data_IF_097092336836
#
_entry.id   IF_097092336836
#
_cell.length_a   1.000
_cell.length_b   1.000
_cell.length_c   1.000
_cell.angle_alpha   90.00
_cell.angle_beta   90.00
_cell.angle_gamma   90.00
#
_symmetry.space_group_name_H-M   'P 1'
#
loop_
_entity.id
_entity.type
_entity.pdbx_description
1 polymer ?
#
# COMPACT_ATOMS: atom_id res chain seq x y z
N UNK A 1 5.28 19.21 39.40
CA UNK A 1 5.03 18.01 39.33
C UNK A 1 5.85 17.20 38.16
N UNK A 2 5.82 17.33 37.19
CA UNK A 2 6.23 17.12 35.81
C UNK A 2 7.12 16.40 35.51
N UNK A 3 8.06 17.95 36.08
CA UNK A 3 9.43 17.84 35.87
C UNK A 3 10.28 17.02 37.03
N UNK A 4 9.66 16.95 37.84
CA UNK A 4 9.81 16.01 39.19
C UNK A 4 10.05 14.59 39.18
N UNK A 5 8.66 14.42 38.70
CA UNK A 5 8.94 12.52 37.70
C UNK A 5 9.52 12.44 36.88
N UNK A 6 9.91 13.25 35.63
CA UNK A 6 10.88 12.96 35.00
C UNK A 6 12.32 12.92 35.52
N UNK A 7 12.82 13.59 36.50
CA UNK A 7 13.90 13.29 37.25
C UNK A 7 14.11 11.91 37.81
N UNK A 8 12.62 12.05 38.81
CA UNK A 8 12.42 10.16 38.95
C UNK A 8 12.64 9.11 37.95
N UNK A 9 11.94 8.95 36.91
CA UNK A 9 12.08 8.50 35.61
C UNK A 9 13.67 7.89 35.28
N UNK A 10 14.95 9.20 35.15
CA UNK A 10 15.49 9.35 34.86
C UNK A 10 16.77 8.12 35.59
N UNK A 11 16.65 7.79 37.15
CA UNK A 11 17.04 7.04 38.01
C UNK A 11 16.76 5.89 37.25
N UNK A 12 15.61 5.52 36.17
CA UNK A 12 15.62 3.94 36.36
C UNK A 12 16.13 3.69 34.53
N UNK A 13 16.84 5.04 34.02
CA UNK A 13 17.80 5.07 32.67
C UNK A 13 18.13 3.78 32.67
N UNK A 14 19.07 3.37 32.94
CA UNK A 14 19.73 2.03 32.97
C UNK A 14 18.86 1.17 32.77
N UNK A 15 17.90 0.54 33.59
CA UNK A 15 17.16 -0.57 32.72
C UNK A 15 16.55 -0.30 32.25
N UNK A 16 15.89 1.08 31.79
CA UNK A 16 15.30 0.78 30.38
C UNK A 16 16.17 0.58 29.49
N UNK A 17 17.12 0.80 29.16
CA UNK A 17 18.51 0.69 28.47
C UNK A 17 18.42 -0.78 28.39
N UNK A 18 18.92 -1.46 29.27
CA UNK A 18 19.16 -2.33 29.23
C UNK A 18 17.87 -3.85 28.35
N UNK A 19 17.03 -2.96 28.85
CA UNK A 19 15.36 -3.77 28.44
C UNK A 19 15.32 -3.52 27.23
N UNK A 20 15.31 -2.66 26.82
CA UNK A 20 15.93 -1.78 24.85
C UNK A 20 16.63 -2.44 24.34
N UNK A 21 17.98 -2.57 24.66
CA UNK A 21 19.03 -3.45 24.15
C UNK A 21 18.34 -5.07 24.13
N UNK A 22 17.76 -5.49 25.04
CA UNK A 22 17.29 -7.14 25.06
C UNK A 22 16.67 -6.88 24.05
N UNK A 23 15.57 -6.16 23.77
CA UNK A 23 14.26 -6.10 23.00
C UNK A 23 15.41 -6.42 21.58
N UNK A 24 15.76 -5.98 21.43
CA UNK A 24 16.75 -5.48 20.13
C UNK A 24 17.80 -6.59 19.78
N UNK A 25 17.67 -7.59 20.01
CA UNK A 25 19.24 -8.31 19.71
C UNK A 25 18.18 -9.31 18.37
N UNK A 26 19.00 -9.54 17.82
CA UNK A 26 18.72 -10.26 16.73
C UNK A 26 18.70 -12.27 16.84
N UNK A 27 17.79 -12.48 16.68
CA UNK A 27 17.69 -13.94 17.32
C UNK A 27 18.66 -14.96 16.31
N UNK A 28 18.94 -14.49 14.91
CA UNK A 28 20.21 -15.31 14.45
C UNK A 28 21.70 -15.10 14.51
N UNK A 29 21.93 -13.99 15.56
CA UNK A 29 23.29 -13.71 15.79
C UNK A 29 23.57 -14.59 17.10
N UNK A 30 22.69 -14.80 17.65
CA UNK A 30 23.30 -15.93 19.11
C UNK A 30 23.84 -17.12 18.61
N UNK A 31 23.66 -17.81 17.52
CA UNK A 31 23.52 -18.88 17.43
C UNK A 31 24.79 -19.61 16.26
N UNK A 32 25.33 -18.32 16.00
CA UNK A 32 26.81 -18.73 15.22
C UNK A 32 28.35 -18.38 16.57
N UNK A 33 28.24 -17.92 17.52
CA UNK A 33 29.54 -17.87 18.36
C UNK A 33 29.31 -18.89 19.58
N UNK A 34 27.98 -18.60 20.18
CA UNK A 34 27.91 -19.13 21.43
C UNK A 34 27.34 -21.18 21.45
N UNK A 35 26.93 -21.44 20.48
CA UNK A 35 26.26 -22.62 20.47
C UNK A 35 27.03 -23.85 21.03
N UNK A 36 28.46 -23.94 20.88
CA UNK A 36 28.99 -24.68 21.33
C UNK A 36 29.14 -24.71 22.91
N UNK A 37 28.84 -23.40 23.87
CA UNK A 37 29.09 -23.92 24.99
C UNK A 37 28.23 -23.23 26.32
N UNK A 38 26.79 -23.50 26.13
CA UNK A 38 25.91 -22.44 26.31
C UNK A 38 24.28 -22.93 25.74
N UNK A 39 23.54 -23.03 27.17
CA UNK A 39 21.89 -23.54 26.84
C UNK A 39 21.34 -22.24 25.83
N UNK A 40 21.26 -23.10 24.64
CA UNK A 40 20.18 -21.84 23.60
C UNK A 40 19.13 -21.35 24.32
N UNK A 41 19.39 -19.96 25.20
CA UNK A 41 17.65 -19.48 25.56
C UNK A 41 16.88 -19.90 24.59
N UNK A 42 15.73 -20.25 24.50
CA UNK A 42 14.60 -20.26 23.76
C UNK A 42 13.94 -19.00 23.69
N UNK A 43 13.30 -18.26 22.21
CA UNK A 43 12.65 -16.94 22.08
C UNK A 43 11.77 -16.91 22.94
N UNK A 44 10.58 -17.70 23.45
CA UNK A 44 10.06 -17.26 24.30
C UNK A 44 10.33 -17.03 25.68
N UNK A 45 11.76 -17.61 26.59
CA UNK A 45 11.86 -17.71 27.63
C UNK A 45 12.72 -16.14 27.90
N UNK A 46 13.48 -15.69 26.74
CA UNK A 46 13.74 -14.35 26.36
C UNK A 46 12.68 -13.35 26.79
N UNK A 47 11.58 -13.94 25.54
CA UNK A 47 10.36 -12.58 25.79
C UNK A 47 9.86 -12.92 27.42
N UNK A 48 9.85 -13.64 27.83
CA UNK A 48 9.61 -13.25 29.07
C UNK A 48 10.17 -12.97 30.53
N UNK A 49 11.71 -13.26 29.84
CA UNK A 49 12.66 -12.97 30.93
C UNK A 49 12.40 -10.71 30.64
N UNK A 50 11.91 -10.66 29.61
CA UNK A 50 11.82 -9.09 29.07
C UNK A 50 10.52 -8.76 29.53
N UNK A 51 9.73 -9.48 29.31
CA UNK A 51 8.62 -9.17 30.08
C UNK A 51 8.41 -8.84 31.63
N UNK A 52 9.37 -9.77 32.45
CA UNK A 52 9.55 -9.95 33.29
C UNK A 52 10.34 -8.71 34.00
N UNK A 53 11.38 -8.01 33.56
CA UNK A 53 11.68 -6.71 33.48
C UNK A 53 11.36 -6.01 33.45
N UNK A 54 10.10 -5.41 32.52
CA UNK A 54 9.56 -4.68 32.63
C UNK A 54 8.01 -4.67 33.70
N UNK A 55 8.01 -5.34 34.05
CA UNK A 55 6.80 -5.54 35.16
C UNK A 55 7.15 -4.99 36.51
N UNK A 56 8.81 -5.91 37.11
CA UNK A 56 9.44 -5.29 37.85
C UNK A 56 9.75 -3.78 38.08
N UNK A 57 10.23 -3.40 37.22
CA UNK A 57 9.97 -1.72 36.80
C UNK A 57 8.39 -1.00 37.03
N UNK A 58 7.82 -1.52 36.52
CA UNK A 58 6.13 -0.69 36.72
C UNK A 58 6.21 -1.18 37.90
N UNK A 59 5.76 -2.02 38.75
CA UNK A 59 5.82 -2.65 40.09
C UNK A 59 6.28 -1.85 41.23
N UNK A 60 8.06 -1.18 40.74
CA UNK A 60 8.73 -0.51 42.04
C UNK A 60 7.88 0.69 41.46
N UNK A 61 7.36 1.61 40.71
CA UNK A 61 7.26 2.58 40.28
C UNK A 61 6.41 2.83 40.98
N UNK A 62 5.09 1.64 40.67
CA UNK A 62 3.97 1.46 41.81
C UNK A 62 3.78 1.43 42.99
N UNK A 63 4.68 1.27 43.46
CA UNK A 63 5.24 1.74 45.07
C UNK A 63 5.92 2.96 45.20
N UNK A 64 6.72 3.11 44.44
CA UNK A 64 7.40 4.38 44.98
C UNK A 64 6.19 5.74 45.07
N UNK A 65 4.98 5.54 44.17
CA UNK A 65 4.50 6.82 43.54
C UNK A 65 3.07 6.64 44.14
N UNK A 66 2.32 7.79 44.39
CA UNK A 66 0.89 7.89 44.42
C UNK A 66 0.42 7.44 42.88
N UNK A 67 -0.89 6.67 42.56
CA UNK A 67 -1.10 6.41 41.34
C UNK A 67 -1.26 6.97 40.32
N UNK A 68 -1.90 8.50 40.42
CA UNK A 68 -1.65 9.26 39.16
C UNK A 68 -0.07 9.71 39.20
N UNK A 69 0.40 9.61 39.96
CA UNK A 69 1.97 9.79 39.66
C UNK A 69 2.85 8.96 39.09
N UNK A 70 2.40 7.63 39.60
CA UNK A 70 2.92 6.39 38.77
C UNK A 70 2.60 6.10 36.65
N UNK A 71 0.94 6.61 36.80
CA UNK A 71 0.69 6.49 35.45
C UNK A 71 1.57 7.40 34.70
N UNK A 72 1.48 8.70 35.20
CA UNK A 72 2.15 9.91 34.52
C UNK A 72 4.06 9.14 34.36
N UNK A 73 4.65 8.51 35.28
CA UNK A 73 6.00 8.10 35.81
C UNK A 73 6.26 6.52 34.86
N UNK A 74 5.47 5.97 34.55
CA UNK A 74 4.95 4.88 33.59
C UNK A 74 5.15 5.28 31.57
N UNK A 75 4.05 6.71 32.09
CA UNK A 75 4.16 6.72 30.32
C UNK A 75 5.47 7.88 29.88
N UNK A 76 6.24 8.35 30.82
CA UNK A 76 7.63 8.52 30.72
C UNK A 76 8.32 7.13 30.43
N UNK A 77 8.74 6.42 30.96
CA UNK A 77 9.68 5.55 31.10
C UNK A 77 9.16 4.55 29.77
N UNK A 78 7.88 5.04 29.48
CA UNK A 78 6.85 3.90 28.21
C UNK A 78 8.18 4.83 26.80
N UNK A 79 7.85 6.42 27.15
CA UNK A 79 8.52 7.22 25.91
C UNK A 79 10.50 7.12 26.04
N UNK A 80 10.59 6.99 27.01
CA UNK A 80 12.17 6.43 26.90
C UNK A 80 12.77 5.19 26.41
N UNK A 81 11.93 4.24 26.52
CA UNK A 81 12.19 2.89 25.85
C UNK A 81 11.92 2.77 24.70
N UNK A 82 10.98 3.45 24.20
CA UNK A 82 10.25 3.86 22.62
C UNK A 82 11.90 4.32 22.17
N UNK A 83 12.26 5.33 22.54
CA UNK A 83 13.36 6.01 22.29
C UNK A 83 14.88 5.29 22.25
N UNK A 84 14.78 4.65 23.24
CA UNK A 84 16.04 3.47 23.42
C UNK A 84 15.99 2.24 22.05
N UNK A 85 15.00 2.12 21.97
CA UNK A 85 14.60 0.77 21.04
C UNK A 85 15.01 1.85 19.66
N UNK A 86 14.51 2.59 19.88
CA UNK A 86 14.42 3.42 18.07
C UNK A 86 16.31 3.74 17.68
N UNK A 87 17.07 3.57 19.08
CA UNK A 87 18.31 3.81 18.68
C UNK A 87 19.01 2.62 18.74
N UNK A 88 18.64 1.39 19.05
CA UNK A 88 19.18 -0.19 18.91
C UNK A 88 18.39 -0.69 17.76
N UNK A 89 17.32 -0.28 17.03
CA UNK A 89 17.04 -1.11 16.10
C UNK A 89 17.51 -1.02 14.89
N UNK A 90 18.06 -2.47 14.52
CA UNK A 90 18.82 -2.87 12.78
C UNK A 90 17.97 -2.05 12.05
N UNK A 91 18.68 -1.45 10.94
CA UNK A 91 18.39 -0.41 10.15
C UNK A 91 17.93 -1.92 8.56
N UNK A 92 17.42 -1.66 8.03
CA UNK A 92 16.64 -3.17 6.54
C UNK A 92 17.06 -4.30 7.20
N UNK A 93 16.86 -4.85 8.37
CA UNK A 93 16.19 -6.44 8.32
C UNK A 93 15.41 -7.22 7.90
N UNK A 94 15.38 -8.57 8.61
CA UNK A 94 14.36 -9.08 8.04
C UNK A 94 12.69 -8.53 8.63
N UNK A 95 11.80 -8.98 7.84
CA UNK A 95 10.71 -8.17 8.69
C UNK A 95 10.17 -9.40 9.80
N UNK A 96 10.91 -10.68 10.06
CA UNK A 96 10.64 -11.46 11.40
C UNK A 96 11.49 -10.67 12.52
N UNK A 97 12.55 -9.92 12.41
CA UNK A 97 13.22 -8.88 13.14
C UNK A 97 12.20 -7.96 14.17
N UNK A 98 11.45 -7.55 13.12
CA UNK A 98 10.62 -6.37 13.40
C UNK A 98 9.02 -7.08 13.68
N UNK A 99 9.10 -7.62 13.40
CA UNK A 99 7.81 -8.63 13.89
C UNK A 99 7.58 -9.27 15.60
N UNK A 100 9.03 -9.55 15.63
CA UNK A 100 9.48 -10.29 17.27
C UNK A 100 9.53 -8.84 18.02
N UNK A 101 10.03 -7.74 17.45
CA UNK A 101 10.15 -6.39 18.38
C UNK A 101 8.25 -5.78 18.71
N UNK A 102 7.98 -5.79 17.44
CA UNK A 102 6.48 -5.61 17.59
C UNK A 102 5.16 -6.26 18.62
N UNK A 103 5.90 -7.52 18.48
CA UNK A 103 4.90 -8.04 19.26
C UNK A 103 5.40 -8.17 20.93
N UNK A 104 6.78 -8.13 21.59
CA UNK A 104 7.00 -7.73 22.47
C UNK A 104 6.75 -6.39 22.73
N UNK A 105 6.66 -5.34 22.27
CA UNK A 105 5.96 -3.75 22.36
C UNK A 105 4.75 -3.95 22.99
N UNK A 106 3.77 -4.81 22.27
CA UNK A 106 2.70 -4.74 22.61
C UNK A 106 2.67 -5.85 23.81
N UNK A 107 2.72 -6.42 24.49
CA UNK A 107 2.94 -7.03 25.70
C UNK A 107 3.01 -6.40 26.91
N UNK A 108 4.24 -6.00 26.08
CA UNK A 108 4.79 -4.24 27.29
C UNK A 108 4.03 -3.40 27.53
N UNK A 109 3.47 -3.04 26.31
CA UNK A 109 2.10 -1.81 26.14
C UNK A 109 0.80 -2.38 27.24
N UNK A 110 0.55 -3.73 27.42
CA UNK A 110 -0.62 -4.04 28.23
C UNK A 110 0.00 -3.71 29.70
N UNK A 111 0.94 -4.41 30.29
CA UNK A 111 1.75 -4.27 31.37
C UNK A 111 1.61 -3.10 31.75
N UNK A 112 2.54 -1.96 30.81
CA UNK A 112 2.27 -0.66 31.34
C UNK A 112 0.84 0.46 31.69
N UNK A 113 0.04 -0.84 31.10
CA UNK A 113 -1.56 -0.03 30.88
C UNK A 113 -1.61 1.34 29.97
N UNK A 114 -1.10 1.14 28.74
CA UNK A 114 -0.18 2.42 27.91
C UNK A 114 -0.93 1.90 25.99
N UNK A 115 -2.20 2.70 25.85
CA UNK A 115 -2.63 2.16 24.67
C UNK A 115 -2.03 2.03 23.51
N UNK A 116 -1.70 1.10 22.75
CA UNK A 116 -0.46 0.88 21.58
C UNK A 116 -1.21 1.78 20.61
N UNK A 117 -2.24 2.49 20.60
CA UNK A 117 -2.64 3.28 19.38
C UNK A 117 -1.66 4.64 19.36
N UNK A 118 -1.20 5.31 20.87
CA UNK A 118 -0.45 6.33 21.11
C UNK A 118 1.16 6.14 20.65
N UNK A 119 1.49 4.89 20.32
CA UNK A 119 2.68 4.78 20.19
C UNK A 119 3.16 4.81 18.32
N UNK A 120 3.87 5.97 18.39
CA UNK A 120 4.43 5.88 16.97
C UNK A 120 5.35 5.02 16.93
N UNK A 121 5.85 4.33 17.53
CA UNK A 121 7.40 3.10 17.18
C UNK A 121 6.65 2.08 16.88
N UNK A 122 5.60 2.02 17.58
CA UNK A 122 4.61 0.48 17.59
C UNK A 122 3.91 0.31 15.95
N UNK A 123 3.29 1.53 15.85
CA UNK A 123 3.12 1.99 14.40
C UNK A 123 4.35 1.40 13.29
N UNK A 124 5.24 2.32 13.18
CA UNK A 124 6.49 2.01 12.46
C UNK A 124 7.02 0.65 12.00
N UNK A 125 6.96 -0.22 13.34
CA UNK A 125 7.50 -1.63 13.83
C UNK A 125 6.71 -2.26 13.11
N UNK A 126 4.95 -2.22 13.16
CA UNK A 126 4.14 -2.78 12.51
C UNK A 126 4.55 -3.00 11.05
N UNK A 127 4.65 -1.86 9.95
CA UNK A 127 4.85 -1.46 8.93
C UNK A 127 6.26 -2.50 8.68
N UNK A 128 7.10 -2.09 9.39
CA UNK A 128 8.28 -2.76 9.39
C UNK A 128 8.48 -4.37 8.95
N UNK A 129 7.09 -4.99 9.69
CA UNK A 129 6.65 -6.49 10.45
C UNK A 129 6.61 -7.29 8.98
N UNK A 130 5.94 -6.54 7.96
CA UNK A 130 5.63 -6.67 6.72
C UNK A 130 6.64 -7.37 5.76
N UNK A 131 6.65 -8.78 5.12
CA UNK A 131 7.46 -8.21 3.87
C UNK A 131 6.94 -7.93 2.41
N UNK A 132 7.64 -7.79 1.34
CA UNK A 132 7.77 -6.99 0.46
C UNK A 132 6.78 -6.88 -0.56
N UNK A 133 6.32 -8.54 -0.40
CA UNK A 133 5.12 -8.83 -1.15
C UNK A 133 3.93 -8.63 -0.32
N UNK A 134 3.40 -8.41 0.75
CA UNK A 134 2.02 -8.22 2.10
C UNK A 134 2.13 -6.77 1.63
N UNK A 135 3.11 -6.13 1.65
CA UNK A 135 3.36 -4.39 1.52
C UNK A 135 2.52 -4.20 0.01
N UNK A 136 3.53 -5.02 -1.09
CA UNK A 136 2.45 -4.89 -2.30
C UNK A 136 1.28 -4.87 -2.71
N UNK A 137 0.77 -5.92 -1.76
CA UNK A 137 -0.80 -6.77 -1.55
C UNK A 137 -1.50 -5.25 -0.71
N UNK A 138 -1.36 -5.11 0.26
CA UNK A 138 -1.75 -3.72 1.33
C UNK A 138 -1.95 -2.80 0.58
N UNK A 139 -0.38 -2.45 -0.28
CA UNK A 139 -0.76 -0.90 -1.22
C UNK A 139 -2.40 -1.39 -2.45
N UNK A 140 -2.18 -2.61 -3.10
CA UNK A 140 -3.36 -2.70 -4.07
C UNK A 140 -5.20 -2.93 -3.70
N UNK A 141 -5.02 -3.23 -2.53
CA UNK A 141 -6.29 -3.37 -1.80
C UNK A 141 -6.50 -1.94 -1.22
N UNK A 142 -5.58 -1.67 -1.02
CA UNK A 142 -5.95 0.17 -0.45
C UNK A 142 -6.57 0.92 -1.93
N UNK A 143 -5.69 0.75 -3.03
CA UNK A 143 -5.96 1.45 -4.64
C UNK A 143 -7.77 1.24 -4.43
N UNK A 144 -7.83 0.20 -4.70
CA UNK A 144 -9.26 -0.88 -4.96
C UNK A 144 -10.22 -0.38 -4.19
N UNK A 145 -10.05 -0.04 -2.84
CA UNK A 145 -10.94 0.28 -2.12
C UNK A 145 -11.39 1.95 -2.27
N UNK A 146 -10.54 2.43 -2.96
CA UNK A 146 -10.35 4.19 -3.14
C UNK A 146 -11.00 4.47 -4.34
N UNK A 147 -11.29 3.64 -5.11
CA UNK A 147 -12.28 4.09 -6.14
C UNK A 147 -13.80 3.94 -6.31
N UNK A 148 -14.25 3.99 -5.01
CA UNK A 148 -15.48 3.92 -4.71
C UNK A 148 -16.01 5.50 -3.84
N UNK A 149 -15.02 6.64 -4.05
CA UNK A 149 -15.21 7.39 -2.60
C UNK A 149 -16.02 8.65 -3.12
N UNK A 150 -16.23 8.85 -4.34
CA UNK A 150 -16.83 10.27 -4.66
C UNK A 150 -17.56 10.17 -5.84
N UNK A 151 -19.05 9.91 -5.58
CA UNK A 151 -20.50 10.27 -6.34
C UNK A 151 -20.28 11.84 -7.04
N UNK A 152 -19.74 12.33 -6.64
CA UNK A 152 -19.73 13.47 -7.34
C UNK A 152 -18.05 13.39 -8.03
N UNK A 153 -17.52 13.24 -8.41
CA UNK A 153 -16.16 12.89 -9.71
C UNK A 153 -17.19 13.44 -10.98
N UNK A 154 -16.73 14.09 -11.89
CA UNK A 154 -16.93 14.82 -12.48
C UNK A 154 -16.12 14.01 -14.11
N UNK A 155 -14.78 13.94 -13.78
CA UNK A 155 -13.85 13.30 -14.64
C UNK A 155 -13.89 11.90 -15.68
N UNK A 156 -12.58 11.68 -16.30
CA UNK A 156 -12.91 10.93 -16.86
C UNK A 156 -13.26 9.35 -16.53
N UNK A 157 -14.00 8.65 -16.87
CA UNK A 157 -15.19 7.26 -16.27
C UNK A 157 -15.16 6.27 -17.46
N UNK A 158 -14.64 5.39 -17.42
CA UNK A 158 -14.78 4.04 -18.18
C UNK A 158 -16.03 3.26 -17.66
N UNK A 159 -17.18 3.01 -18.96
CA UNK A 159 -18.37 1.90 -18.28
C UNK A 159 -17.57 0.73 -18.66
N UNK A 160 -17.94 -0.19 -17.57
CA UNK A 160 -17.28 -1.66 -18.02
C UNK A 160 -18.24 -2.87 -17.30
N UNK A 161 -18.48 -3.79 -17.71
CA UNK A 161 -19.43 -5.24 -17.39
C UNK A 161 -18.96 -5.89 -16.65
N UNK A 162 -18.32 -6.40 -15.43
CA UNK A 162 -17.59 -7.54 -15.06
C UNK A 162 -18.15 -8.30 -14.33
N UNK A 163 -17.64 -9.79 -14.00
CA UNK A 163 -18.01 -10.65 -13.25
C UNK A 163 -17.24 -11.97 -13.04
N UNK A 164 -17.14 -12.66 -12.15
CA UNK A 164 -16.61 -14.14 -12.45
C UNK A 164 -17.42 -15.61 -12.15
N UNK A 165 -17.37 -16.53 -12.83
CA UNK A 165 -17.81 -18.01 -12.98
C UNK A 165 -16.69 -18.99 -11.99
N UNK A 166 -16.90 -19.63 -11.32
CA UNK A 166 -16.35 -20.53 -10.46
C UNK A 166 -16.30 -21.82 -11.78
N UNK A 167 -15.07 -22.27 -11.31
CA UNK A 167 -14.60 -23.36 -12.79
C UNK A 167 -14.61 -24.69 -12.28
N UNK A 168 -14.89 -25.88 -12.69
CA UNK A 168 -13.80 -26.97 -12.40
C UNK A 168 -12.40 -27.07 -12.00
N UNK A 169 -11.99 -27.35 -10.89
CA UNK A 169 -10.40 -27.17 -10.51
C UNK A 169 -10.03 -26.19 -9.77
N UNK A 170 -10.68 -25.56 -9.27
CA UNK A 170 -10.49 -24.72 -8.11
C UNK A 170 -9.55 -23.16 -9.11
N UNK A 171 -10.72 -23.03 -10.22
CA UNK A 171 -10.39 -21.74 -10.78
C UNK A 171 -11.55 -20.91 -10.90
N UNK A 172 -11.01 -19.60 -11.61
CA UNK A 172 -12.36 -18.67 -11.26
C UNK A 172 -11.80 -18.26 -12.55
N UNK A 173 -13.10 -18.34 -13.48
CA UNK A 173 -12.91 -17.29 -14.59
C UNK A 173 -13.84 -16.03 -14.68
N UNK A 174 -12.81 -15.07 -14.95
CA UNK A 174 -13.58 -13.53 -15.02
C UNK A 174 -13.51 -13.03 -16.25
N UNK A 175 -15.19 -12.88 -16.59
CA UNK A 175 -15.88 -12.02 -17.71
C UNK A 175 -15.88 -10.89 -17.35
N UNK A 176 -15.25 -10.20 -18.21
CA UNK A 176 -15.25 -8.41 -18.47
C UNK A 176 -15.68 -8.22 -20.22
N UNK A 177 -16.53 -7.29 -20.23
CA UNK A 177 -16.86 -6.54 -21.13
C UNK A 177 -16.19 -5.07 -21.31
N UNK A 178 -15.25 -4.64 -21.71
CA UNK A 178 -15.21 -3.12 -21.60
C UNK A 178 -16.23 -2.54 -22.80
N UNK A 179 -16.92 -1.78 -22.23
CA UNK A 179 -17.97 -1.05 -22.86
C UNK A 179 -17.97 0.42 -24.13
N UNK A 180 -17.76 1.64 -23.21
CA UNK A 180 -17.32 2.44 -23.41
C UNK A 180 -16.23 3.55 -22.19
N UNK A 181 -16.22 4.61 -22.89
CA UNK A 181 -15.21 5.83 -22.49
C UNK A 181 -15.84 7.49 -22.50
N UNK A 182 -16.15 7.69 -21.01
CA UNK A 182 -17.18 8.66 -20.98
C UNK A 182 -16.00 9.87 -20.22
N UNK A 183 -16.60 11.35 -20.68
CA UNK A 183 -16.18 12.49 -19.96
C UNK A 183 -14.93 12.36 -20.40
N UNK A 184 -13.95 12.17 -21.17
CA UNK A 184 -12.70 11.95 -21.80
C UNK A 184 -12.55 13.28 -22.14
N UNK A 185 -11.52 14.40 -21.44
CA UNK A 185 -11.64 15.94 -21.61
C UNK A 185 -11.49 15.79 -23.08
N UNK A 186 -11.62 16.91 -23.57
CA UNK A 186 -11.30 17.10 -24.73
C UNK A 186 -9.86 18.06 -24.76
N UNK A 187 -9.20 17.50 -25.58
CA UNK A 187 -7.55 17.49 -25.66
C UNK A 187 -7.89 18.94 -26.55
N UNK A 188 -8.28 20.01 -26.27
CA UNK A 188 -8.09 21.35 -27.10
C UNK A 188 -7.03 21.66 -26.81
N UNK A 189 -6.27 21.40 -28.23
CA UNK A 189 -6.17 22.74 -28.97
C UNK A 189 -5.27 22.77 -30.14
N UNK A 190 -4.67 21.16 -30.47
CA UNK A 190 -3.55 21.14 -31.75
C UNK A 190 -3.87 20.07 -32.35
N UNK A 191 -3.89 18.85 -31.46
CA UNK A 191 -4.02 17.96 -32.06
C UNK A 191 -5.34 17.27 -31.82
N UNK A 192 -6.53 17.15 -32.81
CA UNK A 192 -8.17 16.66 -32.42
C UNK A 192 -7.96 15.59 -32.45
N UNK A 193 -7.57 14.45 -32.33
CA UNK A 193 -6.87 13.15 -32.08
C UNK A 193 -6.83 12.86 -31.13
N UNK A 194 -7.55 12.31 -30.31
CA UNK A 194 -7.18 11.41 -28.90
C UNK A 194 -7.68 9.85 -29.84
N UNK A 195 -6.59 9.09 -30.19
CA UNK A 195 -7.21 7.35 -30.12
C UNK A 195 -7.02 6.42 -28.95
N UNK A 196 -7.74 6.84 -28.23
CA UNK A 196 -7.74 5.92 -26.85
C UNK A 196 -8.29 4.28 -27.03
N UNK A 197 -7.04 3.57 -26.17
CA UNK A 197 -7.42 2.64 -25.93
C UNK A 197 -7.04 2.07 -24.70
N UNK A 198 -7.76 0.49 -24.43
CA UNK A 198 -7.72 0.07 -22.72
C UNK A 198 -6.82 -1.01 -22.83
N UNK A 199 -5.99 -1.45 -21.37
CA UNK A 199 -4.96 -2.04 -21.14
C UNK A 199 -5.64 -2.54 -20.24
N UNK A 200 -5.62 -3.67 -20.20
CA UNK A 200 -6.44 -4.75 -18.67
C UNK A 200 -5.05 -5.86 -18.19
N UNK A 201 -4.66 -5.77 -17.07
CA UNK A 201 -3.52 -6.41 -16.27
C UNK A 201 -4.06 -6.56 -14.56
N UNK A 202 -4.33 -7.90 -14.13
CA UNK A 202 -3.83 -8.42 -13.33
C UNK A 202 -2.57 -8.07 -12.39
N UNK A 203 -3.18 -7.81 -10.57
CA UNK A 203 -2.22 -6.70 -9.99
C UNK A 203 -2.22 -7.98 -9.03
N UNK A 204 -0.68 -7.89 -8.07
CA UNK A 204 0.70 -7.35 -8.31
C UNK A 204 1.41 -8.08 -9.10
N UNK A 205 2.25 -7.59 -9.99
CA UNK A 205 3.08 -8.92 -10.81
C UNK A 205 3.58 -9.71 -10.30
N UNK A 206 3.80 -10.16 -8.63
CA UNK A 206 4.56 -10.56 -7.59
C UNK A 206 3.60 -12.03 -7.72
N UNK A 207 1.88 -11.83 -7.87
CA UNK A 207 1.00 -12.87 -7.92
C UNK A 207 0.46 -13.38 -8.83
N UNK A 208 0.70 -12.42 -10.24
CA UNK A 208 0.61 -13.02 -11.56
C UNK A 208 1.58 -12.04 -12.53
N UNK A 209 2.60 -13.26 -12.29
CA UNK A 209 3.76 -13.18 -13.27
C UNK A 209 3.15 -12.81 -15.17
N UNK A 210 3.94 -11.82 -15.53
CA UNK A 210 3.38 -11.01 -17.12
C UNK A 210 3.30 -12.46 -18.24
N UNK A 211 4.24 -13.27 -17.60
CA UNK A 211 4.55 -14.77 -18.74
C UNK A 211 3.71 -15.61 -18.43
N UNK A 212 2.89 -15.56 -17.54
CA UNK A 212 1.26 -16.83 -17.18
C UNK A 212 0.23 -15.88 -17.14
N UNK A 213 0.07 -14.39 -17.03
CA UNK A 213 -0.69 -13.87 -17.00
C UNK A 213 -0.64 -12.67 -17.88
N UNK A 214 -0.76 -12.51 -19.01
CA UNK A 214 -0.75 -11.87 -20.17
C UNK A 214 -1.49 -10.21 -19.83
N UNK A 215 -0.54 -9.46 -20.00
CA UNK A 215 -1.78 -7.66 -20.35
C UNK A 215 -2.71 -8.14 -21.65
N UNK A 216 -4.03 -7.41 -21.83
CA UNK A 216 -4.84 -7.92 -22.92
C UNK A 216 -4.77 -6.04 -23.18
N UNK A 217 -5.16 -5.84 -24.35
CA UNK A 217 -5.42 -4.78 -25.01
C UNK A 217 -6.89 -4.72 -25.69
N UNK A 218 -7.74 -3.36 -25.65
CA UNK A 218 -8.78 -3.39 -26.57
C UNK A 218 -8.10 -2.66 -27.75
N UNK A 219 -8.83 -3.19 -28.88
CA UNK A 219 -8.41 -2.22 -30.35
C UNK A 219 -8.51 -0.65 -29.86
N UNK A 220 -7.79 0.23 -30.60
CA UNK A 220 -7.43 1.52 -30.85
C UNK A 220 -8.50 2.00 -31.60
N UNK A 221 -9.13 3.33 -30.23
CA UNK A 221 -10.77 3.87 -31.01
C UNK A 221 -10.28 5.23 -32.34
N UNK A 222 -10.62 5.24 -33.37
CA UNK A 222 -9.99 5.87 -34.03
C UNK A 222 -10.65 7.29 -34.06
N UNK A 223 -10.01 8.32 -33.62
CA UNK A 223 -10.77 10.17 -33.44
C UNK A 223 -11.30 10.34 -32.25
N UNK A 224 -11.76 9.07 -31.61
CA UNK A 224 -12.82 9.24 -30.55
C UNK A 224 -13.97 9.29 -30.76
N UNK A 225 -14.95 9.50 -32.23
CA UNK A 225 -15.74 9.30 -32.54
C UNK A 225 -16.70 8.39 -32.39
N UNK A 226 -15.96 7.15 -32.18
CA UNK A 226 -16.67 5.67 -31.29
C UNK A 226 -15.98 6.27 -29.69
N UNK A 227 -17.13 6.29 -29.08
CA UNK A 227 -17.07 6.13 -27.84
C UNK A 227 -17.05 4.75 -27.24
N UNK A 228 -17.18 3.77 -27.78
CA UNK A 228 -17.54 2.60 -27.27
C UNK A 228 -16.50 1.59 -28.04
N UNK A 229 -15.84 0.51 -27.35
CA UNK A 229 -15.60 -0.64 -27.74
C UNK A 229 -16.39 -1.95 -27.38
N UNK A 230 -16.86 -2.11 -26.35
CA UNK A 230 -17.94 -3.46 -26.68
C UNK A 230 -17.01 -4.66 -26.55
N UNK A 231 -15.66 -4.81 -26.34
CA UNK A 231 -14.93 -6.27 -26.38
C UNK A 231 -14.76 -6.37 -24.96
N UNK A 232 -14.98 -8.37 -25.23
CA UNK A 232 -15.21 -8.81 -24.29
C UNK A 232 -13.87 -9.31 -23.61
N UNK A 233 -13.04 -9.93 -22.47
CA UNK A 233 -12.06 -10.78 -22.33
C UNK A 233 -12.68 -11.58 -20.95
N UNK A 234 -11.84 -12.66 -21.05
CA UNK A 234 -11.72 -13.67 -19.97
C UNK A 234 -10.80 -14.08 -19.28
N UNK A 235 -10.59 -14.16 -18.48
CA UNK A 235 -8.95 -14.63 -17.25
C UNK A 235 -9.63 -15.93 -17.04
N UNK A 236 -8.94 -16.93 -16.87
CA UNK A 236 -9.09 -17.91 -16.14
C UNK A 236 -7.63 -17.80 -14.96
N UNK A 237 -7.77 -17.75 -13.92
CA UNK A 237 -6.98 -17.59 -12.65
C UNK A 237 -7.32 -18.87 -11.50
N UNK A 238 -6.45 -19.04 -10.90
CA UNK A 238 -6.49 -19.79 -9.79
C UNK A 238 -7.20 -19.17 -8.68
N UNK A 239 -8.11 -19.75 -8.43
CA UNK A 239 -9.25 -19.39 -7.11
C UNK A 239 -8.21 -18.83 -6.23
N UNK A 240 -7.04 -19.72 -5.47
CA UNK A 240 -6.35 -19.08 -4.15
C UNK A 240 -6.16 -18.01 -4.71
N UNK A 241 -5.48 -17.63 -6.38
CA UNK A 241 -4.67 -15.93 -6.32
C UNK A 241 -6.01 -15.49 -6.13
N UNK A 242 -7.26 -15.86 -7.07
CA UNK A 242 -8.95 -14.70 -7.09
C UNK A 242 -9.30 -14.07 -5.55
N UNK A 243 -8.83 -14.94 -4.73
CA UNK A 243 -9.56 -14.90 -3.43
C UNK A 243 -8.34 -13.52 -2.45
N UNK A 244 -6.81 -14.27 -2.55
CA UNK A 244 -5.86 -13.15 -2.11
C UNK A 244 -6.36 -11.74 -2.03
N UNK A 245 -6.07 -10.92 -1.07
CA UNK A 245 -6.22 -9.76 -0.64
C UNK A 245 -5.30 -9.44 -1.47
N UNK A 246 -5.84 -8.04 -1.72
CA UNK A 246 -4.65 -7.48 -2.93
C UNK A 246 -4.72 -7.57 -4.11
N UNK A 247 -5.12 -8.95 -4.64
CA UNK A 247 -5.48 -9.41 -5.64
C UNK A 247 -6.12 -7.87 -6.64
N UNK A 248 -6.13 -7.72 -7.80
CA UNK A 248 -6.52 -6.71 -8.33
C UNK A 248 -6.68 -7.00 -10.12
N UNK A 249 -7.79 -6.85 -10.79
CA UNK A 249 -7.99 -6.27 -11.69
C UNK A 249 -7.68 -4.47 -12.20
N UNK A 250 -6.76 -4.54 -12.80
CA UNK A 250 -5.99 -2.77 -13.14
C UNK A 250 -6.70 -2.73 -14.41
N UNK A 251 -7.21 -1.45 -14.78
CA UNK A 251 -7.86 -0.93 -16.27
C UNK A 251 -7.39 0.26 -16.21
N UNK A 252 -6.28 0.34 -16.99
CA UNK A 252 -5.58 1.50 -17.70
C UNK A 252 -6.14 2.00 -19.23
N UNK A 253 -6.70 3.23 -18.97
CA UNK A 253 -6.76 3.62 -20.41
C UNK A 253 -6.10 4.89 -21.20
N UNK A 254 -5.34 4.70 -22.10
CA UNK A 254 -4.51 4.97 -22.72
C UNK A 254 -4.71 5.95 -24.13
N UNK A 255 -4.08 6.85 -24.21
CA UNK A 255 -4.00 7.93 -25.40
C UNK A 255 -3.05 7.03 -26.44
N UNK A 256 -3.14 6.38 -27.94
CA UNK A 256 -2.04 6.09 -28.32
C UNK A 256 -1.39 7.56 -29.18
N UNK A 257 -0.23 7.52 -29.34
CA UNK A 257 0.23 8.58 -29.75
C UNK A 257 1.99 7.71 -30.51
N UNK A 258 2.37 8.32 -31.14
CA UNK A 258 2.88 7.89 -32.46
C UNK A 258 4.38 7.60 -31.58
N UNK A 259 4.89 8.46 -30.52
CA UNK A 259 6.45 8.94 -30.09
C UNK A 259 6.13 8.09 -28.54
N UNK A 260 4.98 8.02 -27.87
CA UNK A 260 4.84 7.51 -26.65
C UNK A 260 3.49 7.82 -26.06
N UNK A 261 2.89 6.05 -25.78
CA UNK A 261 1.37 6.23 -25.45
C UNK A 261 1.12 7.18 -23.86
N UNK A 262 0.08 7.58 -23.88
CA UNK A 262 -0.04 8.13 -22.83
C UNK A 262 -1.26 8.09 -21.78
N UNK A 263 -0.97 7.84 -20.13
CA UNK A 263 -2.04 7.42 -19.09
C UNK A 263 -3.10 8.62 -19.33
N UNK A 264 -4.57 8.38 -19.44
CA UNK A 264 -5.57 9.05 -19.34
C UNK A 264 -5.33 8.90 -17.88
N UNK A 265 -6.09 7.64 -17.48
CA UNK A 265 -6.07 7.46 -15.60
C UNK A 265 -6.02 5.74 -15.79
N UNK A 266 -6.22 5.35 -14.24
CA UNK A 266 -6.50 3.82 -14.13
C UNK A 266 -7.48 3.64 -12.96
N UNK A 267 -8.25 2.77 -12.83
CA UNK A 267 -9.12 2.00 -11.89
C UNK A 267 -8.89 0.30 -11.92
N UNK A 268 -9.17 0.34 -10.21
CA UNK A 268 -8.88 -0.74 -10.20
C UNK A 268 -9.78 -1.64 -9.47
N UNK A 269 -9.95 -2.85 -9.62
CA UNK A 269 -11.30 -3.85 -9.14
C UNK A 269 -10.76 -5.17 -8.20
N UNK A 270 -11.12 -4.67 -6.85
CA UNK A 270 -10.70 -6.36 -6.27
C UNK A 270 -11.13 -7.51 -6.75
N UNK A 271 -10.23 -8.43 -7.14
CA UNK A 271 -10.75 -9.77 -8.04
C UNK A 271 -12.27 -10.52 -6.31
N UNK A 272 -11.58 -10.85 -5.61
CA UNK A 272 -12.56 -11.07 -4.19
C UNK A 272 -13.94 -10.36 -4.23
N UNK A 273 -14.06 -9.23 -4.68
CA UNK A 273 -15.70 -8.63 -4.67
C UNK A 273 -15.97 -8.65 -5.98
N UNK A 274 -15.84 -9.03 -7.12
CA UNK A 274 -16.17 -9.27 -8.36
C UNK A 274 -17.62 -10.11 -8.21
N UNK A 275 -18.64 -9.35 -8.82
CA UNK A 275 -19.98 -10.20 -8.28
C UNK A 275 -19.65 -11.50 -9.28
N UNK A 276 -20.35 -12.75 -8.25
CA UNK A 276 -20.75 -14.03 -8.84
C UNK A 276 -21.57 -14.12 -10.14
N UNK A 277 -21.24 -14.78 -11.25
CA UNK A 277 -22.61 -14.94 -12.33
C UNK A 277 -22.81 -16.53 -12.19
N UNK A 278 -24.15 -16.55 -12.70
CA UNK A 278 -24.69 -18.13 -12.97
C UNK A 278 -24.28 -18.89 -13.81
N UNK A 279 -23.70 -18.22 -15.25
CA UNK A 279 -23.60 -18.50 -16.05
C UNK A 279 -22.64 -17.99 -17.13
N UNK A 280 -21.58 -18.98 -17.52
CA UNK A 280 -20.97 -18.10 -18.79
C UNK A 280 -21.64 -16.95 -20.00
N UNK A 281 -22.57 -17.08 -20.30
CA UNK A 281 -22.96 -15.64 -20.63
C UNK A 281 -22.65 -14.46 -20.91
N UNK A 282 -21.97 -13.76 -21.29
CA UNK A 282 -21.77 -12.27 -21.26
C UNK A 282 -23.06 -10.93 -21.59
N UNK A 283 -24.58 -11.88 -22.33
CA UNK A 283 -25.51 -11.26 -21.52
C UNK A 283 -26.59 -11.82 -19.94
N UNK A 284 -25.83 -12.32 -19.16
CA UNK A 284 -25.69 -12.20 -17.84
C UNK A 284 -24.96 -11.25 -16.91
N UNK A 285 -23.88 -10.83 -17.82
CA UNK A 285 -23.28 -9.62 -17.24
C UNK A 285 -24.04 -9.00 -16.59
N UNK A 286 -23.35 -8.29 -15.17
CA UNK A 286 -24.69 -6.71 -14.57
C UNK A 286 -24.32 -5.90 -15.51
N UNK A 287 -25.57 -4.70 -15.18
CA UNK A 287 -25.83 -3.42 -15.65
C UNK A 287 -23.95 -3.12 -15.86
N UNK A 288 -23.63 -2.20 -16.89
CA UNK A 288 -22.64 -1.48 -16.99
C UNK A 288 -22.43 -0.93 -15.65
N UNK A 289 -21.65 -1.00 -14.59
CA UNK A 289 -20.66 -0.01 -13.65
C UNK A 289 -19.69 1.17 -14.40
N UNK A 290 -20.33 2.53 -14.04
CA UNK A 290 -19.25 3.89 -14.74
C UNK A 290 -18.17 3.82 -13.41
N UNK A 291 -16.98 3.79 -13.74
CA UNK A 291 -15.59 3.72 -13.16
C UNK A 291 -14.95 4.97 -13.01
N UNK A 292 -14.39 5.84 -12.11
CA UNK A 292 -13.63 6.79 -11.91
C UNK A 292 -12.32 6.39 -12.42
N UNK A 293 -11.84 6.81 -13.54
CA UNK A 293 -10.19 6.90 -14.08
C UNK A 293 -9.76 8.25 -13.01
N UNK A 294 -9.16 7.38 -11.74
CA UNK A 294 -7.84 7.87 -11.38
C UNK A 294 -6.64 8.28 -11.80
N UNK A 295 -6.28 9.56 -11.82
CA UNK A 295 -4.78 10.05 -11.87
C UNK A 295 -4.01 9.39 -11.03
N UNK A 296 -2.79 9.25 -11.37
CA UNK A 296 -1.41 8.80 -10.62
C UNK A 296 -1.31 10.13 -9.64
N UNK A 297 -1.26 9.79 -8.39
CA UNK A 297 -0.91 10.88 -7.49
C UNK A 297 -2.79 11.26 -6.79
N UNK A 298 -3.60 11.49 -7.69
CA UNK A 298 -5.06 11.64 -6.73
C UNK A 298 -5.73 11.08 -5.70
N UNK A 299 -5.44 9.65 -5.55
CA UNK A 299 -5.33 8.94 -4.07
C UNK A 299 -4.77 9.87 -3.31
N UNK A 300 -3.60 10.24 -3.65
CA UNK A 300 -2.89 11.28 -2.73
C UNK A 300 -3.29 12.85 -2.20
N UNK A 301 -4.15 13.30 -2.91
CA UNK A 301 -4.74 14.25 -2.56
C UNK A 301 -6.42 14.57 -2.07
N UNK A 302 -6.81 13.43 -1.70
CA UNK A 302 -7.80 13.33 -0.89
C UNK A 302 -8.03 13.00 0.55
N UNK A 303 -8.94 13.43 1.15
CA UNK A 303 -9.16 13.74 2.62
C UNK A 303 -8.37 13.02 3.35
N UNK A 304 -8.09 13.57 4.72
CA UNK A 304 -6.53 13.27 5.28
C UNK A 304 -6.53 12.25 6.22
N UNK A 305 -7.51 10.85 6.12
CA UNK A 305 -7.42 10.09 7.02
C UNK A 305 -7.79 8.57 6.09
N UNK A 306 -8.11 8.49 4.98
CA UNK A 306 -7.73 7.29 4.28
C UNK A 306 -6.77 7.27 2.94
N UNK A 307 -6.11 8.29 3.09
CA UNK A 307 -4.75 8.79 2.27
C UNK A 307 -3.40 8.55 2.85
N UNK A 308 -3.53 8.44 4.21
CA UNK A 308 -2.66 8.13 5.31
C UNK A 308 -1.86 7.08 5.05
N UNK A 309 -2.79 5.58 4.97
CA UNK A 309 -2.25 4.28 4.87
C UNK A 309 -1.44 3.81 3.59
N UNK A 310 -2.21 4.37 2.45
CA UNK A 310 -1.78 4.03 1.07
C UNK A 310 -0.23 4.72 0.85
N UNK A 311 -0.34 5.77 1.46
CA UNK A 311 1.00 6.75 1.81
C UNK A 311 1.82 5.93 2.34
N UNK A 312 1.61 5.17 3.71
CA UNK A 312 2.58 4.25 4.12
C UNK A 312 3.48 3.09 3.99
N UNK A 313 2.57 2.28 2.88
CA UNK A 313 2.79 1.30 2.26
C UNK A 313 4.02 1.52 1.38
N UNK A 314 3.29 2.69 0.53
CA UNK A 314 4.26 3.90 -0.88
C UNK A 314 5.70 3.98 -0.21
N UNK A 315 5.09 4.35 0.78
CA UNK A 315 6.83 5.55 0.90
C UNK A 315 7.78 4.04 1.63
N UNK A 316 7.70 2.93 2.34
CA UNK A 316 7.88 1.57 3.07
C UNK A 316 8.26 1.06 1.35
N UNK A 317 7.64 1.06 0.87
CA UNK A 317 8.64 -0.16 -0.75
C UNK A 317 9.36 0.86 -1.29
N UNK A 318 9.07 2.67 -1.31
CA UNK A 318 10.35 3.31 -1.48
C UNK A 318 11.66 3.28 -1.05
N UNK A 319 11.38 3.42 0.18
CA UNK A 319 12.63 3.26 1.32
C UNK A 319 13.46 1.54 0.90
N UNK A 320 12.19 0.49 1.01
CA UNK A 320 12.94 -0.66 0.59
C UNK A 320 13.91 -1.02 -0.91
N UNK A 321 13.13 -0.22 -2.14
CA UNK A 321 13.94 -0.11 -3.22
C UNK A 321 15.09 0.10 -3.37
N UNK A 322 16.01 0.50 -2.14
CA UNK A 322 17.21 0.71 -2.27
C UNK A 322 18.24 -0.51 -1.95
N UNK A 323 17.37 -1.85 -2.05
CA UNK A 323 17.86 -2.63 -1.43
C UNK A 323 17.06 -4.51 -1.60
N UNK A 324 15.59 -4.01 -2.24
CA UNK A 324 15.28 -5.20 -2.12
C UNK A 324 14.22 -4.73 -4.04
N UNK A 325 14.89 -5.74 -4.84
CA UNK A 325 14.35 -5.50 -6.09
C UNK A 325 13.04 -5.66 -6.40
N UNK A 326 12.07 -6.74 -5.68
CA UNK A 326 10.79 -6.14 -6.09
C UNK A 326 10.16 -4.80 -5.72
N UNK A 327 10.82 -4.69 -3.86
CA UNK A 327 9.98 -3.53 -4.25
C UNK A 327 10.34 -2.42 -5.17
N UNK A 328 11.68 -2.81 -5.93
CA UNK A 328 12.80 -1.86 -6.95
C UNK A 328 11.57 -1.57 -7.77
N UNK A 329 11.02 -2.91 -8.37
CA UNK A 329 10.53 -3.11 -9.46
C UNK A 329 8.80 -2.69 -9.39
N UNK A 330 8.49 -2.63 -8.22
CA UNK A 330 6.93 -1.99 -7.79
C UNK A 330 7.29 -0.34 -8.15
N UNK A 331 8.05 0.17 -7.29
CA UNK A 331 8.68 1.52 -7.36
C UNK A 331 8.36 2.45 -8.83
N UNK A 332 9.47 1.77 -9.47
CA UNK A 332 9.76 2.07 -10.92
C UNK A 332 8.62 1.73 -11.54
N UNK A 333 7.55 0.79 -11.97
CA UNK A 333 6.20 0.61 -12.33
C UNK A 333 5.24 1.87 -11.56
N UNK A 334 4.83 1.86 -10.60
CA UNK A 334 4.27 2.93 -10.16
C UNK A 334 4.96 4.62 -10.67
N UNK A 335 6.20 4.50 -10.89
CA UNK A 335 6.79 5.78 -11.26
C UNK A 335 6.69 6.17 -13.05
N UNK A 336 6.29 4.91 -13.80
CA UNK A 336 6.43 4.94 -14.60
C UNK A 336 5.18 5.31 -15.45
N UNK A 337 4.01 5.03 -14.80
CA UNK A 337 2.60 5.59 -14.87
C UNK A 337 2.50 6.51 -14.75
N UNK A 338 3.14 7.30 -13.44
CA UNK A 338 2.90 8.55 -13.33
C UNK A 338 3.58 9.39 -14.37
N UNK A 339 4.72 9.12 -15.00
CA UNK A 339 5.36 9.64 -16.13
C UNK A 339 5.01 9.76 -17.41
N UNK A 340 3.76 8.25 -17.54
CA UNK A 340 2.97 8.00 -18.82
C UNK A 340 1.84 9.93 -18.24
N UNK A 341 1.42 9.47 -16.91
CA UNK A 341 0.32 10.87 -17.02
C UNK A 341 1.12 12.21 -16.96
N UNK A 342 2.28 12.59 -16.47
CA UNK A 342 2.72 13.81 -16.24
C UNK A 342 3.38 14.27 -17.95
N UNK A 343 3.86 13.32 -18.70
CA UNK A 343 3.83 14.03 -20.21
C UNK A 343 2.64 14.09 -20.79
N UNK A 344 1.90 13.77 -20.95
CA UNK A 344 0.46 14.34 -21.04
C UNK A 344 -0.24 15.74 -20.65
N UNK A 345 0.17 15.80 -19.37
CA UNK A 345 0.35 17.46 -19.07
C UNK A 345 1.47 18.31 -19.16
N UNK A 346 2.36 17.90 -19.28
CA UNK A 346 3.48 18.83 -20.12
C UNK A 346 3.15 19.35 -21.09
N UNK A 347 2.87 18.29 -22.38
CA UNK A 347 2.90 18.49 -23.68
C UNK A 347 1.08 19.47 -23.57
N UNK A 348 0.16 19.08 -22.71
CA UNK A 348 -1.08 20.19 -22.85
C UNK A 348 -0.23 21.70 -22.03
N UNK A 349 0.29 21.83 -21.34
CA UNK A 349 1.11 23.30 -21.16
C UNK A 349 1.66 23.73 -22.06
N UNK A 350 2.73 23.02 -22.42
CA UNK A 350 3.59 24.05 -23.63
C UNK A 350 2.51 24.27 -24.90
N UNK A 351 1.56 23.33 -25.66
CA UNK A 351 0.92 23.50 -26.78
C UNK A 351 -0.02 24.38 -26.42
N UNK A 352 -0.60 24.90 -25.27
CA UNK A 352 -1.35 25.98 -24.52
C UNK A 352 -0.54 26.99 -24.86
N UNK A 353 0.62 27.44 -24.12
CA UNK A 353 1.78 28.50 -24.34
C UNK A 353 2.18 29.08 -25.36
N UNK A 354 1.86 28.21 -26.76
CA UNK A 354 2.35 27.91 -27.86
C UNK A 354 1.27 28.89 -28.66
N UNK A 355 -0.17 28.51 -28.32
CA UNK A 355 -1.34 29.25 -28.55
C UNK A 355 -1.52 30.54 -28.13
N UNK A 356 -1.79 30.93 -26.99
CA UNK A 356 -1.51 32.45 -26.15
C UNK A 356 -0.54 33.13 -27.08
N UNK A 357 1.02 32.19 -26.90
CA UNK A 357 1.94 33.60 -27.91
C UNK A 357 1.40 33.64 -29.67
N UNK A 358 0.50 33.16 -30.10
CA UNK A 358 0.02 33.22 -31.40
C UNK A 358 -1.28 34.15 -31.68
N UNK A 359 -2.37 34.44 -30.36
CA UNK A 359 -2.59 35.39 -30.65
C UNK A 359 -2.49 36.50 -30.30
N UNK A 360 -1.29 36.55 -29.11
CA UNK A 360 -0.81 37.86 -28.56
C UNK A 360 0.25 38.66 -29.45
N UNK A 361 0.49 37.77 -31.07
CA UNK A 361 1.12 37.92 -32.29
C UNK A 361 -0.10 38.62 -33.56
N UNK A 362 -1.28 38.45 -32.98
CA UNK A 362 -2.51 39.18 -33.83
C UNK A 362 -3.57 40.28 -33.39
N UNK A 363 -2.97 40.87 -32.51
CA UNK A 363 -2.78 42.17 -32.35
C UNK A 363 -1.80 43.41 -32.50
#
# INVERSE_FOLDING_TARGET
MYALLRIHSRFKRDDVIKIAKNITIDHHEHSKTLAAYMREISPAERIHAILDSVDRLACDVRGELLHRCSQISLGILHKMLESEILRYLKKHHNPDYYSDIYVTLKAIHAILEIPAETSKLTSLLHLYSFTTDELILSYYAKVAENVHVNPNYHGPHINIQVGYVPTTGENALIILNVVSLDNVPQLNSLCDRIDPFVRIELLPPTLYPPQCFPLHKTKTLANCEESTWNQDFQFLIPQQLFYTYGSSLCISVLDHDRLCNQLIGRTFLATNQLPRLESLSIRKLPKPQRLPLLQPDEGHHQPYYKVTELKKFYKMLKERSAYDATAKAFVRREKAAKKMYLKSLSRRFSIRLKHLRKLSVRE
#
